data_IF_422511418074
#
_entry.id   IF_422511418074
#
_cell.length_a   1.000
_cell.length_b   1.000
_cell.length_c   1.000
_cell.angle_alpha   90.00
_cell.angle_beta   90.00
_cell.angle_gamma   90.00
#
_symmetry.space_group_name_H-M   'P 1'
#
loop_
_entity.id
_entity.type
_entity.pdbx_description
1 polymer ?
#
# COMPACT_ATOMS: atom_id res chain seq x y z
N UNK A 1 3.94 3.41 5.79
CA UNK A 1 3.42 3.58 4.45
C UNK A 1 2.10 3.14 5.35
N UNK A 2 0.99 3.87 5.00
CA UNK A 2 -0.57 3.12 5.05
C UNK A 2 -0.82 1.99 4.08
N UNK A 3 -1.91 1.28 4.58
CA UNK A 3 -2.37 0.73 3.21
C UNK A 3 -2.89 1.04 2.74
N UNK A 4 -2.78 0.35 0.49
CA UNK A 4 -3.45 0.88 -0.15
C UNK A 4 -4.98 0.29 -0.03
N UNK A 5 -5.15 -0.98 0.84
CA UNK A 5 -5.98 -1.22 0.98
C UNK A 5 -7.22 -0.38 1.60
N UNK A 6 -8.26 -0.97 1.57
CA UNK A 6 -9.15 -0.07 2.34
C UNK A 6 -9.37 -0.46 3.97
N UNK A 7 -10.00 0.28 4.87
CA UNK A 7 -9.60 -0.26 5.78
C UNK A 7 -10.63 -1.11 6.64
N UNK A 8 -10.32 -1.92 7.12
CA UNK A 8 -11.22 -2.97 7.61
C UNK A 8 -12.05 -2.55 8.56
N UNK A 9 -13.47 -3.64 9.25
CA UNK A 9 -14.60 -3.10 10.25
C UNK A 9 -13.47 -3.26 11.17
N UNK A 10 -12.78 -3.93 11.61
CA UNK A 10 -11.47 -4.09 12.92
C UNK A 10 -11.06 -2.47 12.76
N UNK A 11 -10.32 -2.34 12.26
CA UNK A 11 -9.37 -1.16 12.15
C UNK A 11 -10.16 -0.14 12.33
N UNK A 12 -12.07 0.21 11.56
CA UNK A 12 -12.50 1.61 11.79
C UNK A 12 -13.31 1.22 13.16
N UNK A 13 -13.55 -0.18 13.96
CA UNK A 13 -13.88 -0.02 15.21
C UNK A 13 -12.96 0.25 16.43
N UNK A 14 -11.78 -0.28 16.43
CA UNK A 14 -10.86 0.62 16.86
C UNK A 14 -10.37 2.20 16.85
N UNK A 15 -10.46 2.67 15.69
CA UNK A 15 -10.56 4.13 15.61
C UNK A 15 -11.74 5.00 16.32
N UNK A 16 -13.25 4.06 16.24
CA UNK A 16 -13.84 4.60 16.87
C UNK A 16 -14.30 4.75 18.42
N UNK A 17 -13.70 3.69 18.65
CA UNK A 17 -13.42 3.71 20.54
C UNK A 17 -12.78 4.73 21.39
N UNK A 18 -11.71 5.33 20.22
CA UNK A 18 -10.69 6.19 20.39
C UNK A 18 -11.42 7.66 20.80
N UNK A 19 -11.19 8.36 22.06
CA UNK A 19 -11.62 9.93 22.30
C UNK A 19 -10.86 10.24 20.96
N UNK A 20 -11.87 11.84 20.65
CA UNK A 20 -11.69 12.89 20.17
C UNK A 20 -10.02 13.16 19.70
N UNK A 21 -9.40 13.35 21.04
CA UNK A 21 -7.72 14.03 21.46
C UNK A 21 -7.19 13.21 20.78
N UNK A 22 -7.50 11.81 20.93
CA UNK A 22 -6.70 10.58 20.50
C UNK A 22 -6.69 10.08 19.03
N UNK A 23 -7.95 10.67 18.60
CA UNK A 23 -8.00 10.91 17.15
C UNK A 23 -7.38 11.56 16.39
N UNK A 24 -7.73 12.88 17.08
CA UNK A 24 -6.50 14.18 16.40
C UNK A 24 -5.19 13.91 16.36
N UNK A 25 -4.76 13.45 17.50
CA UNK A 25 -3.41 13.04 18.18
C UNK A 25 -2.70 12.08 16.74
N UNK A 26 -3.71 11.10 16.44
CA UNK A 26 -2.80 9.89 15.82
C UNK A 26 -3.06 10.76 13.86
N UNK A 27 -4.12 11.23 14.10
CA UNK A 27 -3.63 12.31 12.56
C UNK A 27 -2.96 12.89 12.31
N UNK A 28 -3.16 13.46 13.32
CA UNK A 28 -1.48 14.98 13.43
C UNK A 28 -0.24 14.06 12.85
N UNK A 29 -0.07 13.35 13.93
CA UNK A 29 1.14 12.27 14.24
C UNK A 29 1.66 11.72 12.50
N UNK A 30 0.19 11.28 11.97
CA UNK A 30 0.77 10.98 10.54
C UNK A 30 0.84 11.78 9.80
N UNK A 31 0.13 13.16 10.10
CA UNK A 31 0.98 13.78 8.98
C UNK A 31 2.38 14.59 8.98
N UNK A 32 2.77 14.47 10.36
CA UNK A 32 4.21 15.01 10.68
C UNK A 32 4.82 14.10 9.76
N UNK A 33 5.02 13.29 8.74
CA UNK A 33 5.59 12.36 8.28
C UNK A 33 6.40 13.52 7.07
N UNK A 34 7.51 13.06 6.65
CA UNK A 34 8.19 13.93 6.10
C UNK A 34 7.72 14.16 4.32
N UNK A 35 7.42 12.85 3.87
CA UNK A 35 6.80 12.86 2.52
C UNK A 35 5.80 13.55 2.70
N UNK A 36 4.58 13.59 3.43
CA UNK A 36 3.56 14.01 3.27
C UNK A 36 3.73 15.83 3.79
N UNK A 37 5.03 16.29 3.50
CA UNK A 37 5.25 17.79 3.68
C UNK A 37 5.74 18.04 1.97
N UNK A 38 5.69 16.74 0.95
CA UNK A 38 6.57 16.62 0.00
C UNK A 38 5.93 17.28 -1.24
N UNK A 39 5.08 18.09 -1.57
CA UNK A 39 4.78 18.80 -3.11
C UNK A 39 5.34 18.32 -4.02
N UNK A 40 4.78 17.89 -4.67
CA UNK A 40 5.34 17.37 -6.20
C UNK A 40 4.57 18.05 -7.41
N UNK A 41 5.12 18.94 -8.50
CA UNK A 41 4.82 19.01 -9.69
C UNK A 41 4.34 17.61 -10.70
N UNK A 42 4.59 16.81 -9.83
CA UNK A 42 4.15 15.66 -10.68
C UNK A 42 3.10 15.19 -11.19
N UNK A 43 1.96 15.45 -12.56
CA UNK A 43 0.64 14.66 -12.21
C UNK A 43 0.40 13.51 -12.09
N UNK A 44 -1.16 13.53 -11.71
CA UNK A 44 -1.45 11.68 -11.78
C UNK A 44 -0.63 10.95 -12.83
N UNK A 45 -0.61 11.32 -13.85
CA UNK A 45 -0.42 10.20 -14.90
C UNK A 45 0.96 10.03 -15.03
N UNK A 46 2.24 11.04 -14.12
CA UNK A 46 3.76 11.27 -14.10
C UNK A 46 3.62 9.92 -13.21
N UNK A 47 2.69 10.14 -12.19
CA UNK A 47 2.84 8.86 -10.84
C UNK A 47 2.22 7.74 -11.13
N UNK A 48 1.41 7.69 -12.13
CA UNK A 48 0.95 6.41 -12.70
C UNK A 48 2.59 5.33 -13.59
N UNK A 49 2.99 6.47 -14.28
CA UNK A 49 4.18 6.46 -15.44
C UNK A 49 4.84 5.89 -14.52
N UNK A 50 5.19 6.10 -13.40
CA UNK A 50 6.57 5.79 -12.58
C UNK A 50 6.14 4.90 -11.58
N UNK A 51 5.28 4.13 -11.16
CA UNK A 51 4.50 3.04 -10.61
C UNK A 51 4.59 2.05 -11.90
N UNK A 52 3.98 2.09 -13.19
CA UNK A 52 4.81 1.15 -14.06
C UNK A 52 5.46 0.76 -14.43
N UNK A 53 6.89 2.16 -14.53
CA UNK A 53 8.05 1.52 -14.38
C UNK A 53 8.40 0.55 -13.20
N UNK A 54 8.26 1.22 -11.88
CA UNK A 54 8.62 0.05 -10.80
C UNK A 54 8.08 -1.38 -10.81
N UNK A 55 6.81 -1.47 -11.34
CA UNK A 55 6.68 -2.60 -11.37
C UNK A 55 6.95 -3.62 -12.52
N UNK A 56 7.44 -2.82 -13.74
CA UNK A 56 8.02 -3.30 -14.92
C UNK A 56 9.53 -4.19 -14.50
N UNK A 57 10.21 -3.19 -13.46
CA UNK A 57 11.56 -3.57 -13.30
C UNK A 57 11.17 -4.75 -12.40
N UNK A 58 10.26 -4.22 -11.52
CA UNK A 58 10.07 -5.81 -10.40
C UNK A 58 9.90 -7.04 -10.96
N UNK A 59 9.48 -7.17 -12.45
CA UNK A 59 8.90 -8.11 -13.18
C UNK A 59 10.40 -8.47 -14.20
N UNK A 60 11.14 -7.93 -14.29
CA UNK A 60 12.28 -8.07 -14.98
C UNK A 60 13.28 -8.34 -14.05
N UNK A 61 13.17 -7.93 -12.81
CA UNK A 61 14.37 -8.68 -11.75
C UNK A 61 14.27 -9.68 -11.23
N UNK A 62 12.93 -10.44 -11.13
CA UNK A 62 12.78 -11.62 -10.94
C UNK A 62 13.30 -12.43 -11.64
N UNK A 63 14.05 -13.82 -10.86
CA UNK A 63 15.00 -14.87 -11.66
C UNK A 63 14.08 -15.42 -12.49
N UNK A 64 14.05 -15.79 -13.54
CA UNK A 64 13.28 -17.10 -14.07
C UNK A 64 12.72 -18.04 -13.55
N UNK A 65 11.61 -17.88 -12.42
CA UNK A 65 10.87 -18.96 -12.22
C UNK A 65 10.16 -19.45 -13.37
N UNK A 66 11.10 -20.15 -13.66
CA UNK A 66 10.83 -21.84 -14.45
C UNK A 66 8.93 -22.04 -14.04
N UNK A 67 8.21 -22.59 -15.84
CA UNK A 67 6.85 -23.12 -15.30
C UNK A 67 6.50 -23.25 -13.77
N UNK A 68 5.69 -22.44 -12.91
CA UNK A 68 4.89 -23.09 -11.52
C UNK A 68 4.38 -24.22 -12.19
N UNK A 69 5.14 -25.96 -12.03
CA UNK A 69 4.47 -26.67 -11.94
C UNK A 69 2.99 -26.82 -10.83
N UNK A 70 1.99 -27.23 -11.59
CA UNK A 70 0.80 -27.03 -10.97
C UNK A 70 0.60 -28.62 -9.90
N UNK A 71 0.29 -28.05 -8.65
CA UNK A 71 0.67 -29.74 -8.08
C UNK A 71 -0.45 -30.28 -8.31
N UNK A 72 -0.59 -31.30 -8.76
CA UNK A 72 -1.47 -32.37 -8.95
C UNK A 72 -2.34 -32.26 -8.25
N UNK A 73 -4.35 -32.22 -8.57
CA UNK A 73 -5.23 -33.03 -7.73
C UNK A 73 -4.54 -34.30 -7.15
N UNK A 74 -4.50 -34.19 -5.47
CA UNK A 74 -4.89 -35.89 -5.33
C UNK A 74 -6.30 -35.96 -6.07
N UNK A 75 -6.56 -36.40 -6.24
CA UNK A 75 -7.82 -37.19 -6.47
C UNK A 75 -7.93 -38.24 -5.40
N UNK A 76 -9.68 -38.21 -5.14
CA UNK A 76 -10.30 -38.60 -4.10
C UNK A 76 -10.07 -40.01 -3.79
#
# INVERSE_FOLDING_TARGET
MPSALPSSEVELAEWNALTREEQIARVSGFFAHPDCETFTDETAQDIIAAARQRAAARRGSLPALGPRARPARADL
#
